data_IF_159107911934
#
_entry.id   IF_159107911934
#
_cell.length_a   1.000
_cell.length_b   1.000
_cell.length_c   1.000
_cell.angle_alpha   90.00
_cell.angle_beta   90.00
_cell.angle_gamma   90.00
#
_symmetry.space_group_name_H-M   'P 1'
#
loop_
_entity.id
_entity.type
_entity.pdbx_description
1 polymer ?
#
# COMPACT_ATOMS: atom_id res chain seq x y z
N UNK A 1 -19.09 6.85 9.19
CA UNK A 1 -18.61 6.96 8.00
C UNK A 1 -18.38 6.34 7.17
N UNK A 2 -19.47 6.01 6.08
CA UNK A 2 -19.15 4.71 5.55
C UNK A 2 -17.46 4.75 4.91
N UNK A 3 -17.25 3.25 5.00
CA UNK A 3 -15.75 2.87 4.59
C UNK A 3 -15.92 2.96 2.80
N UNK A 4 -15.79 3.78 2.17
CA UNK A 4 -15.54 3.76 1.31
C UNK A 4 -14.64 2.62 0.50
N UNK A 5 -15.49 1.30 0.47
CA UNK A 5 -14.62 0.28 -0.53
C UNK A 5 -14.19 0.82 -1.72
N UNK A 6 -12.95 0.89 -1.75
CA UNK A 6 -12.44 1.44 -3.27
C UNK A 6 -13.00 0.54 -4.40
N UNK A 7 -13.72 1.58 -5.08
CA UNK A 7 -15.08 1.09 -5.94
C UNK A 7 -13.33 0.51 -7.23
N UNK A 8 -13.43 -0.78 -8.04
CA UNK A 8 -13.17 -1.35 -8.54
C UNK A 8 -12.48 -0.29 -10.01
N UNK A 9 -13.17 0.88 -10.03
CA UNK A 9 -12.69 1.73 -11.10
C UNK A 9 -11.41 2.39 -9.97
N UNK A 10 -11.58 2.81 -9.17
CA UNK A 10 -10.40 3.77 -8.44
C UNK A 10 -9.01 2.65 -8.09
N UNK A 11 -8.99 1.82 -7.79
CA UNK A 11 -8.70 0.43 -8.06
C UNK A 11 -7.53 0.71 -9.86
N UNK A 12 -8.26 0.28 -10.80
CA UNK A 12 -7.44 0.52 -12.24
C UNK A 12 -7.52 1.74 -12.30
N UNK A 13 -7.94 2.91 -12.02
CA UNK A 13 -7.34 4.52 -12.70
C UNK A 13 -5.78 4.28 -11.39
N UNK A 14 -5.90 4.03 -10.51
CA UNK A 14 -4.51 4.45 -9.62
C UNK A 14 -3.76 3.30 -10.52
N UNK A 15 -3.39 2.04 -11.35
CA UNK A 15 -2.54 1.70 -11.49
C UNK A 15 -2.09 1.81 -12.81
N UNK A 16 -3.69 2.74 -14.04
CA UNK A 16 -3.41 3.64 -15.46
C UNK A 16 -1.94 5.02 -14.72
N UNK A 17 -2.44 5.69 -13.80
CA UNK A 17 -1.71 7.03 -13.35
C UNK A 17 -0.08 6.53 -12.97
N UNK A 18 -0.19 5.27 -12.57
CA UNK A 18 0.98 4.73 -11.93
C UNK A 18 1.82 4.63 -13.32
N UNK A 19 1.10 3.90 -13.78
CA UNK A 19 1.98 3.89 -15.74
C UNK A 19 2.47 4.59 -16.19
N UNK A 20 1.40 5.27 -16.46
CA UNK A 20 1.23 6.77 -17.36
C UNK A 20 2.80 7.77 -16.66
N UNK A 21 2.53 8.07 -15.84
CA UNK A 21 3.90 8.86 -15.14
C UNK A 21 5.14 7.99 -15.07
N UNK A 22 5.14 6.43 -14.44
CA UNK A 22 6.31 6.00 -14.63
C UNK A 22 6.79 6.02 -16.02
N UNK A 23 6.24 5.61 -17.27
CA UNK A 23 6.48 5.53 -18.75
C UNK A 23 6.77 7.67 -19.01
N UNK A 24 6.42 8.04 -18.46
CA UNK A 24 6.69 9.48 -18.43
C UNK A 24 8.32 10.21 -17.93
N UNK A 25 9.03 9.35 -16.64
CA UNK A 25 9.84 9.39 -16.30
C UNK A 25 10.84 8.61 -17.13
N UNK A 26 10.67 7.45 -17.86
CA UNK A 26 11.43 6.49 -18.03
C UNK A 26 11.69 7.16 -19.52
N UNK A 27 10.49 7.71 -20.45
CA UNK A 27 10.58 8.69 -21.73
C UNK A 27 11.50 9.72 -21.11
N UNK A 28 10.92 10.58 -19.94
CA UNK A 28 12.37 12.04 -20.24
C UNK A 28 13.36 11.59 -19.68
N UNK A 29 14.07 10.26 -19.23
CA UNK A 29 15.33 9.88 -18.94
C UNK A 29 15.70 9.55 -20.52
N UNK A 30 15.27 8.86 -21.50
CA UNK A 30 15.62 8.37 -22.79
C UNK A 30 15.91 9.70 -23.57
N UNK A 31 14.86 10.95 -23.90
CA UNK A 31 14.81 11.29 -24.33
C UNK A 31 16.10 12.80 -24.16
N UNK A 32 16.16 12.93 -22.75
CA UNK A 32 17.49 13.91 -22.57
C UNK A 32 18.54 13.60 -23.26
N UNK A 33 19.18 14.64 -23.75
CA UNK A 33 20.47 14.75 -24.35
C UNK A 33 21.66 14.96 -23.60
N UNK A 34 22.13 14.31 -23.29
CA UNK A 34 23.20 14.41 -22.12
C UNK A 34 24.10 13.36 -21.95
N UNK A 35 25.51 13.06 -21.36
CA UNK A 35 26.03 12.32 -20.82
C UNK A 35 25.75 11.07 -20.59
N UNK A 36 26.37 10.17 -20.62
CA UNK A 36 25.89 8.40 -20.56
C UNK A 36 25.75 8.41 -19.16
N UNK A 37 27.08 8.63 -18.37
CA UNK A 37 26.25 8.66 -16.70
C UNK A 37 25.81 9.42 -15.98
N UNK A 38 25.61 10.98 -16.60
CA UNK A 38 24.18 11.38 -15.96
C UNK A 38 22.60 10.91 -15.99
N UNK A 39 22.11 9.88 -17.51
CA UNK A 39 21.34 9.52 -17.32
C UNK A 39 21.28 8.18 -16.59
N UNK A 40 22.55 7.25 -16.46
CA UNK A 40 22.42 6.56 -15.41
C UNK A 40 22.24 6.81 -14.36
N UNK A 41 22.99 7.39 -13.71
CA UNK A 41 22.20 8.12 -12.30
C UNK A 41 20.95 8.53 -12.05
N UNK A 42 20.19 8.86 -13.15
CA UNK A 42 18.59 8.96 -13.00
C UNK A 42 18.34 8.04 -12.68
N UNK A 43 18.55 7.39 -13.85
CA UNK A 43 17.96 5.85 -13.85
C UNK A 43 18.13 5.28 -12.59
N UNK A 44 19.09 5.32 -12.27
CA UNK A 44 19.43 4.58 -10.87
C UNK A 44 18.24 5.57 -9.72
N UNK A 45 18.28 6.79 -9.81
CA UNK A 45 17.58 6.91 -8.93
C UNK A 45 16.06 7.14 -8.70
N UNK A 46 15.92 7.16 -10.34
CA UNK A 46 13.95 6.51 -10.10
C UNK A 46 14.20 5.22 -9.44
N UNK A 47 14.82 4.45 -9.89
CA UNK A 47 14.83 3.03 -9.12
C UNK A 47 14.54 2.37 -8.02
N UNK A 48 15.13 3.33 -7.43
CA UNK A 48 15.94 3.22 -5.90
C UNK A 48 14.55 3.69 -5.38
N UNK A 49 13.80 4.98 -5.63
CA UNK A 49 13.00 5.74 -5.47
C UNK A 49 11.97 4.93 -5.76
N UNK A 50 11.72 3.94 -6.41
CA UNK A 50 10.27 3.47 -6.90
C UNK A 50 10.42 1.98 -6.23
N UNK A 51 11.58 1.42 -5.69
CA UNK A 51 11.48 0.29 -4.98
C UNK A 51 11.49 0.67 -3.24
N UNK A 52 11.66 1.68 -2.89
CA UNK A 52 12.02 2.37 -1.75
C UNK A 52 9.93 2.66 -1.59
N UNK A 53 9.65 3.21 -2.45
CA UNK A 53 7.99 3.26 -2.48
C UNK A 53 7.26 2.37 -2.24
N UNK A 54 7.40 1.10 -2.90
CA UNK A 54 6.91 -0.26 -3.17
C UNK A 54 7.07 -1.03 -1.45
N UNK A 55 8.40 -0.89 -1.28
CA UNK A 55 8.52 -1.27 0.67
C UNK A 55 7.91 -0.24 1.39
N UNK A 56 7.82 0.79 1.27
CA UNK A 56 6.74 1.66 2.37
C UNK A 56 5.40 1.14 2.09
N UNK A 57 5.01 0.72 0.57
CA UNK A 57 4.12 0.51 0.47
C UNK A 57 3.12 -0.89 0.97
N UNK A 58 4.44 -1.91 0.70
CA UNK A 58 4.07 -2.97 1.49
C UNK A 58 4.00 -3.05 3.19
N UNK A 59 4.88 -1.88 3.91
CA UNK A 59 5.16 -1.87 5.50
C UNK A 59 3.92 -1.52 5.93
N UNK A 60 3.35 -0.76 5.20
CA UNK A 60 1.77 0.08 5.43
C UNK A 60 0.71 -0.74 5.29
N UNK A 61 0.73 -1.59 4.14
CA UNK A 61 -0.34 -2.68 3.97
C UNK A 61 -0.31 -3.98 4.91
N UNK A 62 0.88 -4.19 5.50
CA UNK A 62 1.00 -5.15 6.31
C UNK A 62 0.89 -4.72 7.65
N UNK A 63 1.14 -3.29 8.48
CA UNK A 63 0.16 -3.22 9.23
C UNK A 63 -0.81 -2.69 9.40
N UNK A 64 -1.62 -2.69 8.12
CA UNK A 64 -2.98 -2.51 8.44
C UNK A 64 -3.89 -3.86 8.84
N UNK A 65 -3.04 -4.46 7.67
CA UNK A 65 -3.64 -6.14 7.75
C UNK A 65 -3.32 -6.37 9.49
N UNK A 66 -2.20 -6.27 10.59
CA UNK A 66 -1.85 -6.63 11.79
C UNK A 66 -2.56 -5.61 12.30
N UNK A 67 -2.86 -4.66 12.28
CA UNK A 67 -4.39 -4.01 13.30
C UNK A 67 -5.74 -4.86 12.75
N UNK A 68 -5.90 -5.14 12.50
CA UNK A 68 -6.89 -5.46 11.59
C UNK A 68 -7.05 -7.10 12.33
N UNK A 69 -6.12 -7.57 12.45
CA UNK A 69 -6.17 -9.34 13.33
C UNK A 69 -6.53 -9.28 14.56
N UNK A 70 -5.17 -8.23 15.28
CA UNK A 70 -5.61 -7.74 16.73
C UNK A 70 -6.62 -7.36 16.92
N UNK A 71 -7.47 -6.58 16.93
CA UNK A 71 -8.91 -6.24 16.85
C UNK A 71 -9.80 -7.41 16.57
N UNK A 72 -9.74 -8.08 15.68
CA UNK A 72 -10.56 -9.47 15.60
C UNK A 72 -9.90 -10.33 17.15
N UNK A 73 -9.09 -10.62 17.39
CA UNK A 73 -8.37 -11.44 18.53
C UNK A 73 -8.79 -10.60 19.30
N UNK A 74 -9.14 -9.50 19.90
CA UNK A 74 -9.34 -8.55 21.15
C UNK A 74 -11.24 -8.84 20.83
N UNK A 75 -11.95 -8.32 19.72
CA UNK A 75 -13.21 -8.63 19.49
C UNK A 75 -13.67 -9.93 20.07
N UNK A 76 -13.13 -11.23 19.93
CA UNK A 76 -13.36 -12.69 19.89
C UNK A 76 -12.98 -13.15 21.74
N UNK A 77 -12.35 -12.20 22.25
CA UNK A 77 -11.67 -12.54 23.31
C UNK A 77 -12.98 -11.74 24.56
N UNK A 78 -13.18 -10.36 24.14
CA UNK A 78 -13.95 -10.09 24.93
C UNK A 78 -15.46 -10.77 24.44
N UNK A 79 -15.89 -10.80 23.42
CA UNK A 79 -17.22 -11.30 23.22
C UNK A 79 -17.23 -12.88 24.32
N UNK A 80 -16.09 -13.83 24.18
CA UNK A 80 -16.28 -15.06 25.54
C UNK A 80 -16.10 -14.79 26.58
N UNK A 81 -15.31 -13.32 26.98
CA UNK A 81 -15.99 -12.81 28.53
C UNK A 81 -17.05 -12.73 28.45
N UNK A 82 -17.68 -11.76 27.93
CA UNK A 82 -18.86 -11.26 27.95
C UNK A 82 -19.89 -12.95 28.14
N UNK A 83 -19.60 -13.50 27.22
CA UNK A 83 -20.71 -14.80 27.11
C UNK A 83 -20.42 -15.63 28.33
N UNK A 84 -19.24 -15.86 28.94
CA UNK A 84 -18.67 -16.22 30.26
C UNK A 84 -20.01 -15.74 31.58
N UNK A 85 -20.04 -14.24 31.56
CA UNK A 85 -20.93 -13.77 33.02
C UNK A 85 -22.60 -13.50 32.05
N UNK A 86 -22.70 -13.89 31.06
CA UNK A 86 -24.40 -13.44 30.67
C UNK A 86 -24.97 -14.62 30.06
N UNK A 87 -23.98 -15.88 30.98
CA UNK A 87 -25.01 -17.24 30.92
C UNK A 87 -25.04 -17.44 32.73
N UNK A 88 -26.16 -16.79 33.37
CA UNK A 88 -26.24 -17.05 34.80
C UNK A 88 -26.94 -18.41 34.92
N UNK A 89 -27.08 -20.04 34.45
CA UNK A 89 -27.63 -21.10 34.55
C UNK A 89 -26.41 -22.17 35.19
N UNK A 90 -25.93 -22.11 36.22
CA UNK A 90 -25.92 -22.73 37.24
C UNK A 90 -25.80 -22.21 38.91
#
# INVERSE_FOLDING_TARGET
METAKNTPAFYFLAWISFLVSSLGVVLGIVFMEGIWFAKAFFAMAYLFSLSSCFMVAKVVRDKQEEESFTKKIEKAKTQHLINKYIDPSE
#
